data_IF_216090941114
#
_entry.id   IF_216090941114
#
_cell.length_a   1.000
_cell.length_b   1.000
_cell.length_c   1.000
_cell.angle_alpha   90.00
_cell.angle_beta   90.00
_cell.angle_gamma   90.00
#
_symmetry.space_group_name_H-M   'P 1'
#
loop_
_entity.id
_entity.type
_entity.pdbx_description
1 polymer ?
#
# COMPACT_ATOMS: atom_id res chain seq x y z
N UNK A 1 10.21 12.56 -1.46
CA UNK A 1 8.57 12.50 -1.29
C UNK A 1 7.98 12.67 -1.85
N UNK A 2 6.77 12.13 -1.87
CA UNK A 2 5.48 12.95 -3.21
C UNK A 2 4.84 13.71 -2.07
N UNK A 3 3.96 14.25 -2.31
CA UNK A 3 3.06 15.37 -1.82
C UNK A 3 1.43 14.74 -1.47
N UNK A 4 1.21 15.12 -0.61
CA UNK A 4 -0.40 14.26 -0.33
C UNK A 4 -1.25 13.95 -1.71
N UNK A 5 -1.65 15.12 -2.48
CA UNK A 5 -1.70 15.37 -3.45
C UNK A 5 -1.37 14.03 -4.36
N UNK A 6 -0.34 14.31 -4.77
CA UNK A 6 0.69 13.04 -5.42
C UNK A 6 0.54 11.89 -5.12
N UNK A 7 0.28 11.51 -3.90
CA UNK A 7 -0.04 9.73 -3.05
C UNK A 7 -1.77 9.66 -3.90
N UNK A 8 -2.51 10.67 -3.90
CA UNK A 8 -3.68 10.02 -3.80
C UNK A 8 -4.26 10.49 -5.33
N UNK A 9 -3.60 11.15 -6.06
CA UNK A 9 -3.07 10.81 -7.86
C UNK A 9 -2.87 9.52 -8.02
N UNK A 10 -1.76 9.34 -7.31
CA UNK A 10 -0.91 8.04 -7.87
C UNK A 10 -1.83 6.37 -7.02
N UNK A 11 -2.48 6.96 -6.56
CA UNK A 11 -3.65 5.50 -5.71
C UNK A 11 -4.85 5.75 -6.60
N UNK A 12 -5.64 6.72 -6.72
CA UNK A 12 -6.27 6.68 -8.87
C UNK A 12 -5.87 5.89 -9.67
N UNK A 13 -5.08 6.17 -10.17
CA UNK A 13 -4.18 5.78 -11.37
C UNK A 13 -3.80 4.11 -10.78
N UNK A 14 -3.57 3.88 -9.98
CA UNK A 14 -3.43 2.50 -9.48
C UNK A 14 -4.88 1.75 -8.98
N UNK A 15 -5.59 2.09 -8.91
CA UNK A 15 -6.77 1.92 -8.85
C UNK A 15 -7.42 1.14 -10.23
N UNK A 16 -7.58 2.86 -11.20
CA UNK A 16 -7.92 2.75 -12.58
C UNK A 16 -7.15 1.99 -13.85
N UNK A 17 -5.66 1.42 -13.21
CA UNK A 17 -5.71 0.73 -14.10
C UNK A 17 -4.80 -1.12 -13.70
N UNK A 18 -5.70 -1.29 -12.14
CA UNK A 18 -5.44 -2.86 -11.73
C UNK A 18 -6.45 -3.59 -12.22
N UNK A 19 -5.97 -4.78 -12.36
CA UNK A 19 -7.02 -5.78 -12.47
C UNK A 19 -7.63 -5.61 -11.03
N UNK A 20 -9.11 -5.96 -11.08
CA UNK A 20 -9.58 -6.68 -9.54
C UNK A 20 -8.80 -7.70 -8.62
N UNK A 21 -8.75 -7.86 -7.68
CA UNK A 21 -7.98 -8.59 -6.86
C UNK A 21 -6.12 -8.76 -7.12
N UNK A 22 -6.21 -7.09 -7.62
CA UNK A 22 -4.68 -6.97 -8.30
C UNK A 22 -3.33 -7.25 -6.62
N UNK A 23 -2.76 -7.31 -6.84
CA UNK A 23 -1.72 -7.12 -5.85
C UNK A 23 -0.85 -6.05 -5.31
N UNK A 24 -1.00 -5.11 -4.90
CA UNK A 24 -0.47 -3.83 -4.88
C UNK A 24 0.79 -4.15 -3.52
N UNK A 25 2.19 -3.62 -3.75
CA UNK A 25 3.41 -3.44 -2.60
C UNK A 25 3.60 -2.14 -2.42
N UNK A 26 3.39 -1.59 -1.50
CA UNK A 26 4.04 -0.23 -0.91
C UNK A 26 5.12 -0.58 0.06
N UNK A 27 6.56 -0.35 0.14
CA UNK A 27 7.37 -0.12 1.08
C UNK A 27 7.64 1.33 1.60
N UNK A 28 7.23 1.68 2.99
CA UNK A 28 7.16 3.02 3.79
C UNK A 28 8.04 2.67 4.65
N UNK A 29 9.13 4.02 4.88
CA UNK A 29 10.04 4.45 6.33
C UNK A 29 9.31 4.94 7.33
N UNK A 30 7.45 5.22 7.12
CA UNK A 30 6.89 5.52 8.23
C UNK A 30 6.17 4.42 8.97
N UNK A 31 5.47 4.31 10.07
CA UNK A 31 4.64 2.95 10.95
C UNK A 31 3.15 3.32 9.99
N UNK A 32 2.65 4.00 9.73
CA UNK A 32 1.64 3.96 8.88
C UNK A 32 1.41 4.54 7.38
N UNK A 33 1.15 3.79 6.64
CA UNK A 33 0.16 3.66 5.05
C UNK A 33 -0.77 4.79 4.97
N UNK A 34 0.27 5.58 3.78
CA UNK A 34 -0.47 6.48 3.28
C UNK A 34 -1.96 6.09 2.85
N UNK A 35 -1.93 4.80 2.42
CA UNK A 35 -3.08 4.06 1.89
C UNK A 35 -4.19 4.72 2.96
N UNK A 36 -3.93 3.92 4.32
CA UNK A 36 -4.76 3.75 5.48
C UNK A 36 -5.33 5.47 5.82
N UNK A 37 -4.99 6.44 5.65
CA UNK A 37 -4.90 8.01 5.57
C UNK A 37 -5.84 8.50 4.20
N UNK A 38 -6.14 7.66 3.25
CA UNK A 38 -6.44 8.17 1.77
C UNK A 38 -8.25 7.91 1.75
N UNK A 39 -9.02 8.51 1.30
CA UNK A 39 -10.27 8.44 1.35
C UNK A 39 -10.29 7.05 0.24
N UNK A 40 -9.59 6.06 -0.46
CA UNK A 40 -9.24 5.44 -1.09
C UNK A 40 -9.03 3.96 -0.33
N UNK A 41 -9.01 4.08 1.10
CA UNK A 41 -8.69 2.91 1.96
C UNK A 41 -9.49 1.83 1.33
N UNK A 42 -10.80 1.76 1.34
CA UNK A 42 -11.87 1.00 1.30
C UNK A 42 -11.88 0.24 -0.02
N UNK A 43 -11.01 0.35 -0.80
CA UNK A 43 -10.59 -0.41 -2.22
C UNK A 43 -9.24 -1.06 -1.98
N UNK A 44 -8.50 -0.63 -1.09
CA UNK A 44 -7.03 -1.78 -0.46
C UNK A 44 -7.61 -2.49 0.50
N UNK A 45 -7.23 -4.10 0.79
CA UNK A 45 -7.41 -4.95 1.62
C UNK A 45 -5.94 -5.52 2.11
N UNK A 46 -5.47 -4.89 3.29
CA UNK A 46 -4.19 -5.16 3.77
C UNK A 46 -4.39 -6.61 4.02
N UNK A 47 -3.12 -7.43 3.32
CA UNK A 47 -2.76 -8.71 3.29
C UNK A 47 -1.98 -9.01 4.76
N UNK A 48 -2.56 -9.02 5.76
CA UNK A 48 -1.77 -8.21 7.09
C UNK A 48 -0.73 -9.57 7.32
N UNK A 49 -1.14 -10.77 7.54
CA UNK A 49 0.15 -11.98 7.76
C UNK A 49 1.67 -11.85 6.29
N UNK A 50 0.96 -11.68 5.78
CA UNK A 50 1.81 -11.43 4.30
C UNK A 50 2.72 -9.86 4.37
N UNK A 51 2.01 -9.16 5.10
CA UNK A 51 2.75 -7.51 5.00
C UNK A 51 3.82 -7.84 6.54
N UNK A 52 3.14 -8.43 7.66
CA UNK A 52 3.85 -8.67 8.70
C UNK A 52 5.15 -9.74 8.83
N UNK A 53 5.01 -10.66 7.25
CA UNK A 53 5.79 -11.65 7.37
C UNK A 53 7.18 -10.80 6.71
N UNK A 54 6.94 -10.36 5.56
CA UNK A 54 8.03 -9.54 4.41
C UNK A 54 8.69 -8.24 5.10
N UNK A 55 7.65 -8.00 6.24
CA UNK A 55 8.58 -6.61 7.04
C UNK A 55 9.40 -7.29 8.20
N UNK A 56 9.14 -8.32 8.60
CA UNK A 56 10.31 -9.19 9.39
C UNK A 56 11.45 -9.40 8.45
N UNK A 57 10.98 -10.01 7.56
CA UNK A 57 12.50 -10.62 6.44
C UNK A 57 12.85 -9.77 5.63
N UNK A 58 12.59 -8.09 5.80
CA UNK A 58 13.17 -6.93 5.03
C UNK A 58 14.19 -6.74 5.64
N UNK A 59 15.57 -7.29 5.27
CA UNK A 59 16.54 -7.49 5.43
C UNK A 59 17.80 -5.95 5.31
N UNK A 60 16.93 -5.05 4.26
CA UNK A 60 17.63 -4.06 4.14
C UNK A 60 17.53 -2.76 5.07
N UNK A 61 16.67 -2.82 6.45
CA UNK A 61 16.28 -2.14 7.19
C UNK A 61 16.21 -1.00 7.18
N UNK A 62 15.60 -0.27 5.38
CA UNK A 62 15.56 0.73 5.37
C UNK A 62 14.29 1.30 5.39
N UNK A 63 13.19 0.50 5.19
CA UNK A 63 11.98 0.39 5.73
C UNK A 63 11.59 -0.22 6.58
N UNK A 64 10.01 0.91 7.57
CA UNK A 64 9.20 0.06 8.79
C UNK A 64 8.44 -0.48 8.34
N UNK A 65 7.81 -0.47 7.76
CA UNK A 65 6.63 -1.41 6.68
C UNK A 65 7.05 -1.92 5.13
N UNK A 66 6.83 -3.28 5.10
CA UNK A 66 6.54 -3.72 3.51
C UNK A 66 4.91 -4.24 3.73
N UNK A 67 3.74 -3.51 2.88
CA UNK A 67 2.69 -3.90 3.23
C UNK A 67 2.50 -4.16 1.81
N UNK A 68 1.43 -5.62 1.54
CA UNK A 68 0.99 -6.21 0.46
C UNK A 68 -0.85 -5.67 0.64
N UNK A 69 -1.26 -4.90 -0.19
CA UNK A 69 -2.40 -5.09 0.03
C UNK A 69 -3.16 -5.56 -1.73
N UNK A 70 -4.40 -6.07 -1.19
CA UNK A 70 -5.57 -6.74 -2.30
C UNK A 70 -6.67 -5.50 -2.62
N UNK A 71 -6.20 -5.29 -3.90
CA UNK A 71 -7.24 -4.29 -4.82
C UNK A 71 -8.47 -4.71 -5.31
N UNK A 72 -9.37 -3.86 -4.52
CA UNK A 72 -11.22 -4.21 -4.47
C UNK A 72 -11.85 -3.09 -5.86
N UNK A 73 -11.93 -3.17 -7.35
CA UNK A 73 -12.53 -2.29 -7.79
C UNK A 73 -13.93 -1.46 -7.57
N UNK A 74 -14.42 -1.98 -6.97
CA UNK A 74 -16.08 -2.05 -6.11
C UNK A 74 -17.06 -2.07 -7.27
#
# INVERSE_FOLDING_TARGET
WLTRHAQETLLKEILRTSKDRGIFLQRTVKRDSFIEKSDLKGHFELLKDVSNLASNEDRSCCYKRVNYYRIHKN
#
